data_IF_259664697046
#
_entry.id   IF_259664697046
#
_cell.length_a   1.000
_cell.length_b   1.000
_cell.length_c   1.000
_cell.angle_alpha   90.00
_cell.angle_beta   90.00
_cell.angle_gamma   90.00
#
_symmetry.space_group_name_H-M   'P 1'
#
loop_
_entity.id
_entity.type
_entity.pdbx_description
1 polymer ?
#
# COMPACT_ATOMS: atom_id res chain seq x y z
N UNK A 1 19.08 27.00 -27.87
CA UNK A 1 18.38 26.90 -26.68
C UNK A 1 19.56 26.47 -26.01
N UNK A 2 19.85 27.53 -24.97
CA UNK A 2 21.10 27.12 -23.93
C UNK A 2 20.23 26.40 -22.67
N UNK A 3 20.29 25.38 -22.73
CA UNK A 3 19.98 24.80 -21.20
C UNK A 3 20.57 25.61 -20.26
N UNK A 4 21.69 25.66 -19.87
CA UNK A 4 22.49 26.84 -19.10
C UNK A 4 21.42 28.35 -18.34
N UNK A 5 21.14 28.37 -19.47
CA UNK A 5 20.18 29.72 -19.19
C UNK A 5 18.84 29.02 -18.35
N UNK A 6 18.42 28.37 -18.89
CA UNK A 6 17.13 27.95 -17.99
C UNK A 6 17.12 27.55 -16.55
N UNK A 7 17.93 26.32 -16.83
CA UNK A 7 18.84 26.07 -15.13
C UNK A 7 18.70 27.67 -14.54
N UNK A 8 19.72 28.10 -15.13
CA UNK A 8 19.97 29.86 -14.11
C UNK A 8 19.18 30.35 -13.39
N UNK A 9 18.13 30.76 -15.03
CA UNK A 9 17.41 31.27 -14.27
C UNK A 9 16.33 30.96 -13.38
N UNK A 10 15.64 29.34 -13.41
CA UNK A 10 15.14 28.38 -12.67
C UNK A 10 15.35 28.72 -11.13
N UNK A 11 16.67 28.73 -10.75
CA UNK A 11 17.55 28.99 -9.56
C UNK A 11 17.57 30.27 -8.99
N UNK A 12 17.39 31.37 -9.89
CA UNK A 12 17.52 33.01 -10.01
C UNK A 12 15.77 32.96 -9.56
N UNK A 13 15.09 32.64 -9.82
CA UNK A 13 13.59 32.50 -9.55
C UNK A 13 13.68 32.21 -7.95
N UNK A 14 14.26 31.45 -7.51
CA UNK A 14 13.78 30.86 -6.40
C UNK A 14 14.26 31.66 -5.36
N UNK A 15 15.46 32.58 -5.58
CA UNK A 15 15.96 33.35 -4.57
C UNK A 15 15.17 34.40 -4.48
N UNK A 16 14.31 35.29 -5.74
CA UNK A 16 13.86 36.42 -5.63
C UNK A 16 12.28 36.20 -4.95
N UNK A 17 11.91 34.65 -5.19
CA UNK A 17 9.95 34.54 -4.37
C UNK A 17 10.49 33.83 -3.47
N UNK A 18 11.68 33.77 -2.42
CA UNK A 18 11.76 32.83 -1.15
C UNK A 18 11.01 32.31 -0.40
N UNK A 19 9.86 33.14 0.19
CA UNK A 19 9.16 32.84 0.99
C UNK A 19 7.97 31.80 0.24
N UNK A 20 7.33 32.79 -0.79
CA UNK A 20 6.45 31.84 -1.72
C UNK A 20 7.35 30.13 -2.77
N UNK A 21 8.55 30.14 -2.52
CA UNK A 21 9.15 29.08 -2.89
C UNK A 21 9.21 27.88 -2.08
N UNK A 22 10.24 28.84 -0.46
CA UNK A 22 10.62 27.47 0.65
C UNK A 22 9.06 26.99 0.78
N UNK A 23 7.99 27.73 0.74
CA UNK A 23 6.45 27.57 1.79
C UNK A 23 5.84 26.28 1.03
N UNK A 24 5.97 26.45 -0.63
CA UNK A 24 6.15 25.35 -1.63
C UNK A 24 6.73 23.94 -1.23
N UNK A 25 8.10 24.48 -0.83
CA UNK A 25 8.76 23.08 -0.79
C UNK A 25 8.42 22.46 0.28
N UNK A 26 8.10 23.02 1.43
CA UNK A 26 8.08 22.63 2.46
C UNK A 26 6.57 21.87 2.43
N UNK A 27 5.75 22.78 2.17
CA UNK A 27 4.02 21.69 1.81
C UNK A 27 3.96 20.31 1.18
N UNK A 28 4.70 20.49 0.02
CA UNK A 28 5.38 19.53 -1.02
C UNK A 28 5.95 18.49 -0.38
N UNK A 29 7.11 18.82 0.85
CA UNK A 29 7.90 17.83 1.47
C UNK A 29 7.05 17.28 2.37
N UNK A 30 5.80 17.49 3.07
CA UNK A 30 5.08 17.19 4.10
C UNK A 30 3.92 16.58 3.44
N UNK A 31 3.56 16.62 2.32
CA UNK A 31 2.57 15.90 1.35
C UNK A 31 3.19 14.29 1.02
N UNK A 32 4.74 14.61 0.35
CA UNK A 32 5.21 13.56 -0.03
C UNK A 32 5.54 12.55 1.06
N UNK A 33 6.40 13.13 2.36
CA UNK A 33 6.47 12.65 3.82
C UNK A 33 4.85 11.96 4.05
N UNK A 34 3.97 12.47 4.26
CA UNK A 34 2.82 11.59 4.36
C UNK A 34 2.12 10.80 3.88
N UNK A 35 2.36 10.92 2.58
CA UNK A 35 1.94 9.48 1.40
C UNK A 35 3.07 8.29 1.62
N UNK A 36 4.69 8.68 1.99
CA UNK A 36 5.68 7.75 2.32
C UNK A 36 5.10 6.77 3.89
N UNK A 37 4.64 7.79 5.00
CA UNK A 37 4.42 7.29 6.00
C UNK A 37 3.10 6.17 5.75
N UNK A 38 1.94 6.99 5.33
CA UNK A 38 0.71 6.31 4.63
C UNK A 38 1.09 4.83 3.86
N UNK A 39 1.85 4.99 2.70
CA UNK A 39 2.38 3.56 2.32
C UNK A 39 2.96 2.78 3.44
N UNK A 40 3.85 3.11 4.01
CA UNK A 40 4.36 2.03 4.90
C UNK A 40 3.42 1.39 6.07
N UNK A 41 2.97 2.07 6.86
CA UNK A 41 1.85 1.89 7.20
C UNK A 41 1.09 0.81 6.53
N UNK A 42 0.25 1.18 5.89
CA UNK A 42 -0.97 0.25 4.90
C UNK A 42 -0.35 -0.98 4.43
N UNK A 43 1.30 -1.33 4.43
CA UNK A 43 1.80 -2.72 3.77
C UNK A 43 1.88 -2.77 4.49
N UNK A 44 2.67 -2.57 6.12
CA UNK A 44 2.70 -3.43 7.72
C UNK A 44 1.55 -4.04 8.12
N UNK A 45 0.17 -3.57 8.38
CA UNK A 45 -0.94 -3.54 8.30
C UNK A 45 -1.50 -4.76 7.18
N UNK A 46 -0.83 -4.82 6.04
CA UNK A 46 -1.19 -5.64 5.35
C UNK A 46 -0.77 -7.17 5.56
N UNK A 47 1.19 -7.12 5.78
CA UNK A 47 1.58 -8.45 6.15
C UNK A 47 1.28 -8.93 7.24
N UNK A 48 1.22 -8.23 8.14
CA UNK A 48 0.29 -8.44 9.72
C UNK A 48 -1.00 -9.19 9.55
N UNK A 49 -1.85 -8.78 8.57
CA UNK A 49 -3.46 -9.25 8.35
C UNK A 49 -2.75 -10.46 7.84
N UNK A 50 -1.81 -10.82 6.60
CA UNK A 50 -1.79 -12.14 5.98
C UNK A 50 -1.35 -12.79 7.03
N UNK A 51 -0.31 -12.44 7.81
CA UNK A 51 0.28 -13.70 9.05
C UNK A 51 -0.42 -14.71 9.38
N UNK A 52 -1.62 -13.66 10.03
CA UNK A 52 -2.57 -13.74 10.96
C UNK A 52 -4.10 -14.93 9.59
N UNK A 53 -3.75 -14.25 8.68
CA UNK A 53 -5.08 -15.50 7.91
C UNK A 53 -4.30 -16.59 7.49
N UNK A 54 -3.25 -16.35 7.42
CA UNK A 54 -2.12 -18.01 6.91
C UNK A 54 -2.33 -18.88 8.16
N UNK A 55 -2.96 -18.34 9.29
CA UNK A 55 -3.24 -19.46 10.29
C UNK A 55 -4.46 -19.76 10.38
N UNK A 56 -5.41 -19.59 9.50
CA UNK A 56 -6.32 -20.33 9.35
C UNK A 56 -6.59 -21.40 8.31
N UNK A 57 -7.24 -21.99 9.68
CA UNK A 57 -7.28 -23.70 8.67
C UNK A 57 -8.97 -23.96 8.42
N UNK A 58 -9.03 -24.98 7.86
CA UNK A 58 -10.91 -25.54 7.75
C UNK A 58 -10.49 -26.88 8.12
N UNK A 59 -11.13 -26.98 9.03
CA UNK A 59 -11.13 -28.74 9.57
C UNK A 59 -12.15 -29.28 9.29
N UNK A 60 -12.18 -30.57 8.53
CA UNK A 60 -13.34 -31.36 7.78
C UNK A 60 -13.22 -32.78 9.29
N UNK A 61 -14.58 -32.73 9.65
CA UNK A 61 -14.71 -33.70 10.19
C UNK A 61 -15.15 -35.16 10.02
N UNK A 62 -15.01 -36.41 9.81
CA UNK A 62 -15.70 -37.21 9.06
C UNK A 62 -16.58 -38.21 9.91
N UNK A 63 -17.61 -39.20 9.08
CA UNK A 63 -18.33 -39.67 9.75
C UNK A 63 -16.61 -41.07 9.85
N UNK A 64 -17.45 -42.27 11.03
CA UNK A 64 -16.79 -43.48 10.94
C UNK A 64 -16.87 -44.42 9.54
N UNK A 65 -15.94 -44.01 8.90
CA UNK A 65 -16.05 -44.48 7.22
C UNK A 65 -14.81 -45.11 7.06
N UNK A 66 -14.90 -45.71 5.78
CA UNK A 66 -13.48 -47.09 5.57
C UNK A 66 -12.32 -46.39 4.99
N UNK A 67 -11.53 -47.29 5.07
CA UNK A 67 -10.04 -46.31 4.32
C UNK A 67 -9.76 -45.70 3.05
N UNK A 68 -11.07 -46.91 2.25
CA UNK A 68 -11.20 -46.39 0.69
C UNK A 68 -11.65 -44.94 0.59
N UNK A 69 -12.69 -44.57 1.24
CA UNK A 69 -13.65 -43.64 1.10
C UNK A 69 -13.33 -42.20 2.06
N UNK A 70 -11.94 -42.79 2.77
CA UNK A 70 -11.28 -41.81 3.54
C UNK A 70 -10.29 -41.04 2.33
N UNK A 71 -9.82 -42.26 1.55
CA UNK A 71 -8.73 -41.85 1.02
C UNK A 71 -9.29 -41.15 -0.57
N UNK A 72 -10.55 -41.19 -0.99
CA UNK A 72 -11.38 -40.85 -2.25
C UNK A 72 -11.49 -39.33 -1.65
N UNK A 73 -11.80 -39.31 -0.12
CA UNK A 73 -11.92 -37.45 0.17
C UNK A 73 -11.04 -37.00 -0.13
N UNK A 74 -10.02 -37.18 0.47
CA UNK A 74 -8.32 -37.05 0.67
C UNK A 74 -7.81 -35.94 -0.91
N UNK A 75 -8.20 -37.29 -1.77
CA UNK A 75 -7.65 -36.95 -3.09
C UNK A 75 -9.25 -35.90 -3.97
N UNK A 76 -10.47 -35.69 -3.23
CA UNK A 76 -10.66 -34.92 -4.11
C UNK A 76 -10.80 -33.38 -3.22
N UNK A 77 -10.44 -33.22 -1.94
CA UNK A 77 -9.80 -31.81 -1.07
C UNK A 77 -8.37 -31.66 -2.14
N UNK A 78 -7.60 -32.39 -2.03
CA UNK A 78 -6.05 -32.27 -2.83
C UNK A 78 -6.51 -31.69 -4.55
N UNK A 79 -7.70 -32.24 -5.06
CA UNK A 79 -7.84 -31.83 -6.21
C UNK A 79 -8.41 -30.00 -6.47
N UNK A 80 -8.55 -29.83 -5.29
CA UNK A 80 -9.12 -27.66 -5.24
C UNK A 80 -8.21 -27.11 -5.48
N UNK A 81 -8.32 -26.18 -6.19
CA UNK A 81 -7.59 -25.20 -6.96
C UNK A 81 -7.30 -23.77 -5.49
N UNK A 82 -8.11 -23.53 -4.67
CA UNK A 82 -7.80 -23.07 -3.63
C UNK A 82 -7.28 -23.89 -2.19
N UNK A 83 -6.65 -25.00 -2.31
CA UNK A 83 -6.36 -25.91 -1.27
C UNK A 83 -4.94 -26.23 -1.47
N UNK A 84 -4.40 -25.52 -0.29
CA UNK A 84 -2.69 -25.46 -0.41
C UNK A 84 -2.18 -26.62 0.45
N UNK A 85 -2.64 -27.33 1.21
CA UNK A 85 -2.34 -28.69 1.42
C UNK A 85 -3.68 -29.31 2.24
N UNK A 86 -3.72 -30.71 2.60
CA UNK A 86 -4.19 -31.43 3.21
C UNK A 86 -3.77 -32.44 4.43
N UNK A 87 -4.20 -32.66 5.32
CA UNK A 87 -3.33 -33.16 6.38
C UNK A 87 -4.74 -34.09 7.37
N UNK A 88 -3.96 -35.47 7.01
CA UNK A 88 -4.95 -36.19 7.49
C UNK A 88 -4.80 -36.36 9.43
N UNK A 89 -5.70 -36.41 10.09
CA UNK A 89 -5.67 -36.02 11.16
C UNK A 89 -6.81 -37.65 12.12
N UNK A 90 -5.82 -38.65 12.54
CA UNK A 90 -6.36 -39.77 13.50
C UNK A 90 -7.26 -39.26 14.51
N UNK A 91 -8.06 -40.31 14.83
CA UNK A 91 -8.61 -40.17 16.16
C UNK A 91 -7.77 -40.33 17.33
N UNK A 92 -6.55 -41.00 17.08
CA UNK A 92 -5.75 -41.47 17.88
C UNK A 92 -4.67 -39.49 18.23
N UNK A 93 -4.62 -39.17 17.00
CA UNK A 93 -3.51 -37.77 16.87
C UNK A 93 -4.61 -36.93 17.29
N UNK A 94 -6.13 -36.83 16.80
CA UNK A 94 -6.60 -35.60 17.87
C UNK A 94 -6.50 -35.67 19.48
N UNK A 95 -6.57 -37.00 20.17
CA UNK A 95 -6.16 -37.21 21.26
C UNK A 95 -5.57 -36.65 21.69
N UNK A 96 -4.41 -36.99 21.04
CA UNK A 96 -3.02 -36.50 21.52
C UNK A 96 -2.52 -34.78 21.21
N UNK A 97 -3.08 -34.47 20.40
CA UNK A 97 -3.52 -33.15 20.17
C UNK A 97 -4.18 -32.44 21.30
N UNK A 98 -4.99 -32.67 21.48
CA UNK A 98 -6.22 -31.97 22.84
C UNK A 98 -5.31 -32.48 23.59
N UNK A 99 -4.71 -33.23 23.97
CA UNK A 99 -4.05 -33.17 25.12
C UNK A 99 -2.58 -32.48 25.61
N UNK A 100 -1.90 -32.03 24.13
CA UNK A 100 -1.02 -30.88 24.43
C UNK A 100 -1.37 -29.66 24.57
N UNK A 101 -2.68 -28.99 23.85
CA UNK A 101 -3.25 -27.74 24.02
C UNK A 101 -4.54 -27.61 25.28
N UNK A 102 -4.58 -28.40 25.68
CA UNK A 102 -5.70 -28.24 26.65
C UNK A 102 -5.03 -28.52 28.18
N UNK A 103 -3.44 -29.48 28.35
CA UNK A 103 -3.04 -29.56 29.38
C UNK A 103 -4.35 -30.67 30.00
N UNK A 104 -3.59 -30.61 31.84
CA UNK A 104 -3.91 -31.56 32.60
C UNK A 104 -5.30 -31.16 33.02
N UNK A 105 -6.39 -32.34 32.95
CA UNK A 105 -8.52 -32.23 32.59
C UNK A 105 -8.24 -32.59 31.53
N UNK A 106 -8.07 -32.31 30.43
CA UNK A 106 -7.85 -32.90 28.92
C UNK A 106 -8.34 -34.59 29.01
N UNK A 107 -7.89 -35.39 29.74
CA UNK A 107 -7.83 -36.39 30.07
C UNK A 107 -8.89 -37.13 29.88
N UNK A 108 -10.13 -36.78 31.03
CA UNK A 108 -11.38 -37.27 31.17
C UNK A 108 -12.00 -37.23 29.89
N UNK A 109 -12.00 -36.14 28.73
CA UNK A 109 -12.55 -36.15 27.37
C UNK A 109 -12.09 -36.92 26.63
N UNK A 110 -11.00 -37.20 26.65
CA UNK A 110 -10.17 -38.47 25.40
C UNK A 110 -10.69 -39.67 25.93
N UNK A 111 -10.56 -40.01 27.06
CA UNK A 111 -11.28 -41.60 27.57
C UNK A 111 -11.93 -42.05 27.12
N UNK A 112 -13.22 -41.02 26.63
CA UNK A 112 -14.65 -41.13 26.11
C UNK A 112 -14.40 -41.32 24.78
N UNK A 113 -13.35 -41.51 23.73
CA UNK A 113 -12.85 -41.92 22.83
C UNK A 113 -14.04 -40.70 21.47
N UNK A 114 -14.47 -39.60 22.06
CA UNK A 114 -15.52 -38.56 21.34
C UNK A 114 -14.52 -38.05 20.07
N UNK A 115 -13.76 -38.19 20.08
CA UNK A 115 -12.69 -37.22 18.97
C UNK A 115 -13.00 -37.85 17.50
N UNK A 116 -13.65 -36.80 16.60
CA UNK A 116 -13.51 -38.26 15.21
C UNK A 116 -12.35 -37.87 14.55
N UNK A 117 -12.07 -38.44 13.02
CA UNK A 117 -11.09 -38.68 12.33
C UNK A 117 -11.59 -37.09 11.45
N UNK A 118 -10.45 -36.17 11.11
CA UNK A 118 -10.43 -34.99 10.62
C UNK A 118 -9.32 -35.04 9.63
N UNK A 119 -9.58 -34.15 8.17
CA UNK A 119 -8.95 -33.54 7.48
C UNK A 119 -8.46 -32.03 8.12
N UNK A 120 -7.63 -31.69 8.04
CA UNK A 120 -7.06 -30.30 7.92
C UNK A 120 -6.54 -30.02 6.70
N UNK A 121 -7.33 -28.88 6.74
CA UNK A 121 -6.80 -28.11 5.32
C UNK A 121 -6.55 -26.68 5.24
N UNK A 122 -5.49 -26.19 4.72
CA UNK A 122 -4.80 -24.98 4.98
C UNK A 122 -5.24 -24.22 2.63
N UNK A 123 -5.92 -23.32 3.52
CA UNK A 123 -6.83 -22.86 2.01
C UNK A 123 -5.73 -21.56 2.00
N UNK A 124 -5.65 -21.36 0.15
CA UNK A 124 -5.47 -19.36 -0.14
C UNK A 124 -6.15 -18.57 0.29
N UNK A 125 -5.29 -17.99 1.24
CA UNK A 125 -6.66 -16.62 1.60
C UNK A 125 -6.74 -15.89 0.90
N UNK A 126 -5.93 -15.64 -0.28
CA UNK A 126 -5.71 -14.68 -1.34
C UNK A 126 -7.00 -14.87 -2.06
N UNK A 127 -7.32 -16.13 -2.53
CA UNK A 127 -8.75 -16.21 -3.06
C UNK A 127 -9.83 -15.76 -2.34
N UNK A 128 -9.96 -15.41 -1.32
CA UNK A 128 -10.93 -14.34 -0.71
C UNK A 128 -12.22 -15.33 -0.05
N UNK A 129 -12.93 -14.40 0.71
CA UNK A 129 -13.68 -15.24 1.73
C UNK A 129 -14.85 -15.96 1.12
N UNK A 130 -15.36 -15.27 -0.17
CA UNK A 130 -16.24 -15.88 -0.67
C UNK A 130 -16.14 -17.42 -1.11
N UNK A 131 -14.88 -17.16 -1.89
CA UNK A 131 -14.39 -18.57 -2.54
C UNK A 131 -14.18 -20.12 -1.34
N UNK A 132 -13.79 -19.25 -0.34
CA UNK A 132 -13.63 -20.19 0.93
C UNK A 132 -14.92 -20.82 1.58
N UNK A 133 -16.14 -19.88 1.19
CA UNK A 133 -17.33 -20.25 2.07
C UNK A 133 -17.83 -21.53 0.88
N UNK A 134 -18.02 -21.09 -0.59
CA UNK A 134 -18.12 -21.57 -1.46
C UNK A 134 -17.43 -23.26 -1.39
N UNK A 135 -16.01 -23.40 -1.24
CA UNK A 135 -15.02 -24.46 -0.67
C UNK A 135 -15.59 -25.63 0.38
N UNK A 136 -16.14 -24.97 1.64
CA UNK A 136 -16.64 -25.42 2.58
C UNK A 136 -17.90 -25.66 2.14
N UNK A 137 -18.82 -25.17 1.78
CA UNK A 137 -20.61 -25.75 1.47
C UNK A 137 -20.18 -26.64 0.22
N UNK A 138 -19.08 -26.63 -0.47
CA UNK A 138 -18.97 -27.78 -1.18
C UNK A 138 -18.80 -28.98 -0.60
N UNK A 139 -17.71 -29.33 0.54
CA UNK A 139 -17.04 -29.89 1.09
C UNK A 139 -18.59 -30.62 1.86
N UNK A 140 -19.26 -29.56 2.53
CA UNK A 140 -20.12 -30.06 3.82
C UNK A 140 -21.21 -31.05 2.92
N UNK A 141 -21.12 -31.05 1.72
CA UNK A 141 -21.66 -31.97 0.85
C UNK A 141 -21.10 -33.50 -0.02
N UNK A 142 -20.37 -33.44 0.51
CA UNK A 142 -19.58 -34.53 0.31
C UNK A 142 -20.19 -36.22 1.41
N UNK A 143 -19.97 -37.03 0.62
CA UNK A 143 -20.45 -38.05 1.82
C UNK A 143 -19.43 -38.47 2.02
N UNK A 144 -19.77 -38.78 3.77
CA UNK A 144 -18.68 -39.08 4.52
C UNK A 144 -17.80 -38.21 5.71
N UNK A 145 -18.75 -36.52 4.92
CA UNK A 145 -18.54 -35.91 5.98
C UNK A 145 -19.08 -35.52 7.08
N UNK A 146 -18.81 -35.28 8.48
CA UNK A 146 -19.90 -34.64 8.94
C UNK A 146 -20.02 -33.75 9.27
N UNK A 147 -19.19 -32.84 10.23
CA UNK A 147 -19.14 -31.51 10.07
C UNK A 147 -17.75 -30.91 9.24
N UNK A 148 -17.94 -29.40 8.51
CA UNK A 148 -16.57 -28.67 8.36
C UNK A 148 -16.65 -27.49 9.31
N UNK A 149 -15.58 -26.64 9.70
CA UNK A 149 -15.38 -25.57 11.13
C UNK A 149 -13.89 -24.86 10.92
N UNK A 150 -14.39 -23.86 10.59
CA UNK A 150 -13.18 -22.71 10.19
C UNK A 150 -13.68 -21.39 10.94
N UNK A 151 -12.64 -20.20 11.27
CA UNK A 151 -13.14 -19.19 11.61
C UNK A 151 -13.46 -17.86 10.62
N UNK A 152 -14.62 -18.57 10.04
CA UNK A 152 -15.39 -17.60 8.56
C UNK A 152 -15.30 -15.87 9.18
N UNK A 153 -15.95 -15.72 10.42
CA UNK A 153 -16.13 -14.26 11.11
C UNK A 153 -14.67 -13.84 11.33
N UNK A 154 -13.33 -14.34 11.47
CA UNK A 154 -12.46 -13.85 11.70
C UNK A 154 -11.99 -13.68 9.85
N UNK A 155 -12.31 -14.54 9.06
CA UNK A 155 -11.68 -14.46 8.08
C UNK A 155 -12.26 -12.66 7.44
N UNK A 156 -13.69 -13.11 7.95
CA UNK A 156 -14.57 -11.82 7.07
C UNK A 156 -14.41 -10.15 7.54
N UNK A 157 -13.70 -10.21 9.09
CA UNK A 157 -13.18 -9.00 9.64
C UNK A 157 -12.17 -8.72 9.30
N UNK A 158 -11.37 -9.62 9.13
CA UNK A 158 -10.07 -9.36 8.02
C UNK A 158 -10.14 -8.79 6.90
N UNK A 159 -10.80 -9.00 6.01
CA UNK A 159 -10.96 -8.94 4.56
C UNK A 159 -11.97 -7.54 4.99
N UNK A 160 -12.97 -7.57 5.39
CA UNK A 160 -13.62 -6.29 5.32
C UNK A 160 -12.55 -5.00 6.19
N UNK A 161 -11.80 -5.44 6.65
CA UNK A 161 -11.21 -4.18 7.34
C UNK A 161 -10.22 -4.12 6.88
N UNK A 162 -9.02 -4.86 5.77
CA UNK A 162 -8.37 -4.40 5.16
C UNK A 162 -8.92 -3.77 3.69
N UNK A 163 -9.94 -4.18 3.32
CA UNK A 163 -10.37 -3.92 2.47
C UNK A 163 -10.78 -2.07 2.51
N UNK A 164 -11.67 -1.89 3.90
CA UNK A 164 -11.59 -0.59 4.68
C UNK A 164 -10.76 0.36 4.98
N UNK A 165 -9.44 0.09 4.86
CA UNK A 165 -7.98 0.42 5.38
C UNK A 165 -7.44 0.83 3.80
N UNK A 166 -7.50 0.04 2.79
CA UNK A 166 -7.03 0.40 1.37
C UNK A 166 -7.71 1.61 0.61
N UNK A 167 -9.41 1.48 0.76
CA UNK A 167 -10.04 2.33 0.63
C UNK A 167 -9.85 3.60 0.94
N UNK A 168 -10.11 3.49 2.51
CA UNK A 168 -9.88 5.14 3.54
C UNK A 168 -8.39 5.82 3.01
N UNK A 169 -7.45 4.75 3.55
CA UNK A 169 -5.44 5.49 2.71
C UNK A 169 -5.57 5.68 1.45
N UNK A 170 -6.23 5.00 0.94
CA UNK A 170 -6.30 5.43 -0.82
C UNK A 170 -6.93 6.56 -0.72
N UNK A 171 -7.72 7.22 -0.40
CA UNK A 171 -8.98 8.52 -1.12
C UNK A 171 -8.01 9.23 0.27
N UNK A 172 -7.37 9.33 1.38
CA UNK A 172 -6.51 9.96 1.59
C UNK A 172 -5.26 10.28 0.76
N UNK A 173 -4.12 9.75 0.65
CA UNK A 173 -3.69 9.65 -0.13
C UNK A 173 -3.80 10.23 -1.71
N UNK A 174 -5.03 9.84 -2.08
CA UNK A 174 -5.30 10.64 -3.20
C UNK A 174 -5.81 12.66 -3.20
N UNK A 175 -6.61 12.76 -2.27
CA UNK A 175 -6.34 13.88 -1.35
C UNK A 175 -5.13 14.72 -1.67
N UNK A 176 -4.24 14.45 -0.66
CA UNK A 176 -3.29 14.53 -0.60
C UNK A 176 -2.05 14.85 -1.70
N UNK A 177 -2.41 14.18 -3.07
CA UNK A 177 -1.92 14.09 -4.38
C UNK A 177 -2.62 15.02 -4.85
N UNK A 178 -3.82 15.34 -4.56
CA UNK A 178 -4.41 16.88 -5.67
C UNK A 178 -4.29 18.22 -4.72
N UNK A 179 -4.01 17.69 -3.58
CA UNK A 179 -3.64 19.08 -2.59
C UNK A 179 -2.27 19.55 -3.12
N UNK A 180 -1.38 19.05 -2.98
CA UNK A 180 0.27 18.59 -3.32
C UNK A 180 0.39 19.61 -5.00
N UNK A 181 -0.45 19.11 -5.86
CA UNK A 181 -0.64 19.85 -7.09
C UNK A 181 -1.04 21.37 -6.94
N UNK A 182 -2.32 21.21 -6.38
CA UNK A 182 -2.71 22.53 -6.51
C UNK A 182 -1.92 23.59 -5.88
N UNK A 183 -1.17 23.57 -4.62
CA UNK A 183 -0.14 23.83 -3.80
C UNK A 183 1.28 24.49 -5.23
N UNK A 184 1.75 23.58 -5.90
CA UNK A 184 2.88 23.93 -6.50
C UNK A 184 1.95 24.66 -7.51
N UNK A 185 0.97 24.68 -8.22
CA UNK A 185 0.31 25.35 -9.02
C UNK A 185 -0.28 26.79 -8.64
N UNK A 186 -0.77 27.06 -7.77
CA UNK A 186 -0.28 28.46 -6.78
C UNK A 186 1.00 29.25 -6.71
N UNK A 187 1.90 28.85 -5.98
CA UNK A 187 3.02 28.61 -6.01
C UNK A 187 3.86 29.41 -7.14
N UNK A 188 3.70 28.44 -8.57
CA UNK A 188 3.99 29.29 -10.15
C UNK A 188 2.93 30.16 -10.49
N UNK A 189 1.37 30.47 -10.05
CA UNK A 189 0.64 31.32 -10.52
C UNK A 189 1.17 32.80 -10.30
N UNK A 190 1.68 32.32 -8.94
CA UNK A 190 1.98 33.97 -8.00
C UNK A 190 3.56 34.62 -8.36
N UNK A 191 4.30 33.44 -8.72
CA UNK A 191 5.71 33.14 -9.33
C UNK A 191 5.64 34.61 -11.14
N UNK A 192 4.36 33.53 -12.35
CA UNK A 192 4.36 34.16 -13.08
C UNK A 192 3.23 35.83 -12.73
N UNK A 193 2.79 35.86 -11.93
CA UNK A 193 2.46 37.33 -11.70
C UNK A 193 3.58 38.22 -11.46
N UNK A 194 4.35 37.80 -10.52
CA UNK A 194 5.13 38.43 -10.24
C UNK A 194 6.59 38.89 -10.63
N UNK A 195 6.32 38.18 -12.35
CA UNK A 195 7.33 38.11 -13.45
C UNK A 195 6.36 38.63 -15.12
N UNK A 196 5.10 39.14 -14.76
CA UNK A 196 4.09 39.96 -15.80
C UNK A 196 5.15 40.58 -16.20
N UNK A 197 5.60 41.69 -16.12
CA UNK A 197 6.28 42.98 -17.10
C UNK A 197 7.18 41.93 -17.57
N UNK A 198 8.02 41.49 -17.26
CA UNK A 198 9.42 40.31 -17.83
C UNK A 198 8.78 39.79 -19.27
N UNK A 199 7.47 38.95 -18.61
CA UNK A 199 6.82 38.21 -19.49
C UNK A 199 6.51 38.95 -20.99
N UNK A 200 5.30 40.61 -20.62
CA UNK A 200 4.44 40.93 -21.82
C UNK A 200 6.31 41.52 -22.67
N UNK A 201 7.31 41.89 -21.78
CA UNK A 201 8.76 42.35 -22.70
C UNK A 201 9.10 41.45 -24.08
N UNK A 202 8.83 40.21 -22.79
CA UNK A 202 9.62 39.25 -23.73
C UNK A 202 8.57 38.77 -25.04
N UNK A 203 7.52 38.62 -24.69
CA UNK A 203 6.09 38.59 -25.87
C UNK A 203 6.42 39.42 -27.11
N UNK A 204 6.62 40.97 -26.93
CA UNK A 204 6.99 41.91 -27.36
C UNK A 204 8.19 41.85 -28.41
N UNK A 205 9.21 41.38 -27.83
CA UNK A 205 9.90 40.80 -28.79
C UNK A 205 9.94 39.67 -29.93
N UNK A 206 8.82 38.94 -29.27
CA UNK A 206 8.70 37.82 -30.20
C UNK A 206 9.02 36.24 -29.76
N UNK A 207 9.25 36.34 -28.44
CA UNK A 207 9.20 34.96 -28.01
C UNK A 207 8.45 34.38 -27.59
N UNK A 208 8.66 32.66 -28.08
CA UNK A 208 7.84 31.49 -28.09
C UNK A 208 7.28 31.24 -27.05
N UNK A 209 5.81 30.88 -26.39
CA UNK A 209 5.33 30.48 -25.00
C UNK A 209 5.68 29.28 -24.35
N UNK A 210 6.62 28.30 -25.28
CA UNK A 210 7.49 27.31 -25.11
C UNK A 210 8.88 28.09 -24.16
N UNK A 211 9.26 28.79 -24.65
CA UNK A 211 10.93 29.23 -24.24
C UNK A 211 10.24 30.35 -23.06
N UNK A 212 8.64 30.87 -22.99
CA UNK A 212 8.74 31.57 -21.88
C UNK A 212 7.89 30.56 -20.30
N UNK A 213 7.54 29.17 -20.50
CA UNK A 213 7.19 28.28 -19.96
C UNK A 213 8.42 27.74 -18.97
N UNK A 214 9.52 27.21 -19.99
CA UNK A 214 10.16 26.45 -19.37
C UNK A 214 10.78 26.46 -18.31
N UNK A 215 11.35 28.32 -18.11
CA UNK A 215 11.73 28.10 -16.81
C UNK A 215 10.79 27.62 -15.66
N UNK A 216 9.48 28.00 -15.62
CA UNK A 216 8.95 27.37 -14.17
C UNK A 216 8.49 26.24 -14.51
N UNK A 217 8.70 25.33 -15.40
CA UNK A 217 8.58 23.96 -15.43
C UNK A 217 9.93 23.69 -15.16
N UNK A 218 11.30 24.06 -14.71
CA UNK A 218 12.22 23.69 -14.25
C UNK A 218 12.34 23.60 -12.75
N UNK A 219 11.56 25.39 -12.24
CA UNK A 219 11.54 25.67 -11.14
C UNK A 219 10.22 24.35 -10.34
N UNK A 220 9.72 23.72 -11.00
CA UNK A 220 8.41 22.95 -10.18
C UNK A 220 9.17 21.68 -10.06
N UNK A 221 9.95 21.28 -11.07
CA UNK A 221 10.66 20.31 -11.26
C UNK A 221 12.13 20.20 -9.88
N UNK A 222 12.67 21.60 -10.13
CA UNK A 222 13.07 21.77 -8.84
C UNK A 222 12.29 21.62 -7.64
N UNK A 223 11.17 22.10 -6.71
CA UNK A 223 10.82 21.85 -6.05
C UNK A 223 10.27 20.35 -5.68
N UNK A 224 9.65 19.64 -6.81
CA UNK A 224 9.84 18.22 -6.71
C UNK A 224 11.02 17.56 -5.78
N UNK A 225 12.22 17.65 -6.71
CA UNK A 225 13.61 17.14 -6.25
C UNK A 225 13.83 17.46 -5.09
N UNK A 226 13.70 18.85 -4.41
CA UNK A 226 14.16 19.10 -3.06
C UNK A 226 13.02 18.52 -1.84
N UNK A 227 11.86 18.85 -2.51
CA UNK A 227 11.09 18.25 -1.38
C UNK A 227 10.63 16.46 -1.46
N UNK A 228 11.01 15.67 -2.51
CA UNK A 228 11.22 14.49 -2.80
C UNK A 228 12.49 13.69 -2.06
N UNK A 229 13.88 14.15 -1.79
CA UNK A 229 14.63 14.32 -1.11
C UNK A 229 14.91 14.48 -0.10
N UNK A 230 14.18 15.36 1.05
CA UNK A 230 14.25 15.85 2.21
C UNK A 230 12.90 14.33 2.57
N UNK A 231 11.87 14.23 2.37
CA UNK A 231 11.15 13.59 2.21
C UNK A 231 11.38 11.89 2.56
N UNK A 232 12.43 11.30 1.47
CA UNK A 232 13.04 10.33 1.36
C UNK A 232 13.93 9.94 2.47
N UNK A 233 14.78 11.34 2.88
CA UNK A 233 15.94 11.56 3.72
C UNK A 233 15.18 10.99 5.46
N UNK A 234 13.68 11.22 5.40
CA UNK A 234 13.33 11.88 6.63
C UNK A 234 12.50 10.07 6.73
N UNK A 235 11.82 9.72 5.97
CA UNK A 235 11.64 8.52 5.96
C UNK A 235 12.10 7.45 6.09
N UNK A 236 13.64 7.45 5.69
CA UNK A 236 14.71 6.77 5.94
C UNK A 236 15.11 6.66 7.42
N UNK A 237 15.50 8.28 7.64
CA UNK A 237 16.04 8.48 9.69
C UNK A 237 14.40 7.50 10.19
N UNK A 238 13.75 7.52 10.20
CA UNK A 238 12.61 6.85 10.93
C UNK A 238 12.65 5.74 10.86
N UNK A 239 12.32 5.19 9.68
CA UNK A 239 12.01 3.58 9.73
C UNK A 239 13.59 3.03 9.59
N UNK A 240 14.47 3.32 9.68
CA UNK A 240 15.95 2.78 9.99
C UNK A 240 16.49 2.69 11.22
N UNK A 241 16.37 4.24 12.04
CA UNK A 241 17.16 4.38 13.22
C UNK A 241 16.17 4.41 14.09
N UNK A 242 14.70 5.43 13.86
CA UNK A 242 14.05 5.84 15.13
C UNK A 242 13.11 4.74 15.28
N UNK A 243 12.19 3.95 14.48
CA UNK A 243 11.40 3.08 15.06
C UNK A 243 12.34 1.53 15.84
N UNK A 244 13.31 1.05 15.11
CA UNK A 244 14.23 -0.24 15.87
C UNK A 244 14.28 0.14 17.14
N UNK A 245 15.06 1.33 17.54
CA UNK A 245 15.31 1.51 18.96
C UNK A 245 13.99 1.89 19.81
N UNK A 246 13.12 2.58 19.33
CA UNK A 246 11.48 2.61 20.57
C UNK A 246 10.63 1.29 20.26
N UNK A 247 10.59 0.59 19.18
CA UNK A 247 9.81 -0.43 19.14
C UNK A 247 10.45 -1.53 18.58
N UNK A 248 11.09 -2.24 19.23
CA UNK A 248 12.19 -3.31 18.46
C UNK A 248 11.21 -5.01 18.36
N UNK A 249 10.26 -4.92 18.80
CA UNK A 249 8.94 -6.01 18.29
C UNK A 249 7.77 -5.45 16.40
N UNK A 250 8.45 -4.24 16.28
CA UNK A 250 7.90 -4.15 15.49
C UNK A 250 9.25 -4.46 14.32
N UNK A 251 10.34 -4.32 14.51
CA UNK A 251 11.74 -4.90 14.59
C UNK A 251 11.31 -5.61 13.76
N UNK A 252 11.32 -5.98 11.99
CA UNK A 252 11.21 -6.77 11.33
C UNK A 252 10.24 -6.56 10.29
N UNK A 253 9.95 -5.03 9.84
CA UNK A 253 9.29 -4.69 8.70
C UNK A 253 10.03 -5.44 7.80
N UNK A 254 9.39 -6.27 7.00
CA UNK A 254 9.71 -6.81 5.86
C UNK A 254 9.50 -6.00 4.43
N UNK A 255 10.36 -5.43 3.87
CA UNK A 255 10.79 -4.68 2.95
C UNK A 255 9.67 -4.78 1.76
N UNK A 256 8.28 -4.25 1.23
CA UNK A 256 7.63 -5.05 -0.08
C UNK A 256 8.20 -5.74 -1.11
N UNK A 257 9.30 -5.04 -1.68
CA UNK A 257 10.11 -5.70 -2.44
C UNK A 257 11.37 -6.06 -2.63
N UNK A 258 11.74 -6.29 -1.19
CA UNK A 258 12.99 -6.96 -0.76
C UNK A 258 13.81 -5.77 -0.81
N UNK A 259 13.49 -4.54 -1.56
CA UNK A 259 14.95 -3.50 -0.97
C UNK A 259 13.76 -2.06 -0.81
N UNK A 260 14.57 -1.34 0.43
CA UNK A 260 14.24 0.30 0.54
C UNK A 260 14.23 1.12 -0.70
N UNK A 261 15.02 0.66 -1.51
CA UNK A 261 15.00 1.40 -2.87
C UNK A 261 13.77 1.42 -3.85
N UNK A 262 12.49 0.99 -3.67
CA UNK A 262 11.73 0.35 -4.67
C UNK A 262 10.40 1.94 -3.88
N UNK A 263 10.47 1.75 -2.80
CA UNK A 263 9.65 3.04 -2.27
C UNK A 263 10.08 4.44 -2.38
N UNK A 264 11.60 4.12 -2.16
CA UNK A 264 12.40 5.94 -1.96
C UNK A 264 12.48 6.36 -3.51
N UNK A 265 12.27 5.67 -4.64
CA UNK A 265 12.33 5.80 -6.12
C UNK A 265 11.17 6.28 -6.45
N UNK A 266 10.20 5.21 -5.70
CA UNK A 266 8.45 6.35 -5.98
C UNK A 266 7.99 7.25 -5.61
N UNK A 267 8.86 7.45 -4.28
CA UNK A 267 8.55 8.79 -3.67
C UNK A 267 9.57 9.69 -4.21
N UNK A 268 10.30 9.66 -4.44
CA UNK A 268 11.09 10.53 -5.57
C UNK A 268 10.44 10.75 -6.64
N UNK A 269 10.39 10.01 -7.50
CA UNK A 269 9.53 10.09 -8.83
C UNK A 269 8.21 10.98 -8.58
N UNK A 270 7.92 10.28 -7.67
CA UNK A 270 5.88 10.93 -7.42
C UNK A 270 6.45 12.66 -7.48
N UNK A 271 7.09 13.04 -6.43
CA UNK A 271 7.19 14.37 -5.77
C UNK A 271 8.02 14.62 -7.06
N UNK A 272 9.08 14.53 -8.28
CA UNK A 272 9.32 15.31 -9.18
C UNK A 272 8.27 15.23 -10.30
N UNK A 273 7.24 14.40 -10.38
CA UNK A 273 6.25 13.99 -11.72
C UNK A 273 5.22 15.20 -10.62
N UNK A 274 4.70 14.88 -9.75
CA UNK A 274 4.09 16.01 -9.17
C UNK A 274 4.55 17.76 -9.63
N UNK A 275 6.09 18.42 -9.38
CA UNK A 275 6.62 19.18 -9.32
C UNK A 275 6.34 19.93 -10.34
N UNK A 276 6.64 18.46 -11.70
CA UNK A 276 6.40 18.74 -13.23
C UNK A 276 4.99 19.03 -13.49
N UNK A 277 4.14 18.27 -13.17
CA UNK A 277 2.81 18.39 -13.06
C UNK A 277 2.18 19.76 -12.84
N UNK A 278 2.14 20.37 -11.85
CA UNK A 278 1.44 21.11 -11.23
C UNK A 278 2.01 22.54 -11.94
N UNK A 279 3.55 22.69 -11.88
CA UNK A 279 3.75 23.68 -12.70
C UNK A 279 3.85 23.97 -14.47
N UNK A 280 3.71 22.44 -15.15
CA UNK A 280 2.83 22.74 -16.34
C UNK A 280 1.53 23.12 -16.81
N UNK A 281 0.99 22.67 -15.29
CA UNK A 281 -0.66 22.98 -15.63
C UNK A 281 -0.58 24.86 -15.52
N UNK A 282 -0.25 25.16 -14.12
CA UNK A 282 0.03 26.48 -14.13
C UNK A 282 0.48 27.49 -15.13
N UNK A 283 1.91 26.97 -15.77
CA UNK A 283 2.40 27.61 -17.05
C UNK A 283 1.36 27.38 -18.23
N UNK A 284 1.05 26.73 -18.80
CA UNK A 284 -0.43 26.70 -19.62
C UNK A 284 -0.91 27.73 -19.54
N UNK A 285 -1.92 27.43 -18.47
CA UNK A 285 -2.83 28.75 -18.12
C UNK A 285 -2.92 30.11 -18.51
N UNK A 286 -1.72 30.84 -17.13
CA UNK A 286 -1.41 32.08 -16.78
C UNK A 286 -0.59 32.65 -18.07
N UNK A 287 0.24 31.88 -18.62
CA UNK A 287 1.27 32.89 -19.75
C UNK A 287 0.17 32.30 -21.29
N UNK A 288 -0.89 32.41 -21.28
CA UNK A 288 -1.74 32.31 -22.69
C UNK A 288 -2.70 33.15 -22.07
N UNK A 289 -3.16 33.41 -20.65
CA UNK A 289 -4.01 34.79 -20.56
C UNK A 289 -3.23 35.72 -20.57
N UNK A 290 -2.11 36.02 -20.32
CA UNK A 290 -1.27 37.84 -20.10
C UNK A 290 -1.47 37.98 -21.60
N UNK A 291 -1.87 37.36 -22.95
CA UNK A 291 -2.18 38.25 -24.34
C UNK A 291 -3.28 39.06 -24.20
N UNK A 292 -4.18 38.83 -22.86
CA UNK A 292 -5.72 39.76 -23.24
C UNK A 292 -5.66 41.49 -22.13
N UNK A 293 -5.04 42.35 -22.45
CA UNK A 293 -5.10 43.49 -21.84
C UNK A 293 -5.03 44.05 -23.31
N UNK A 294 -6.26 44.20 -24.38
CA UNK A 294 -6.46 45.95 -24.96
C UNK A 294 -7.14 46.75 -23.92
#
# INVERSE_FOLDING_TARGET
MNIKYIIKEGFAGFRRAKLAATTSIFSLFVAILLLGILSRVAYNIYVQAMSVKDLIEVEVFLFDIDESTTAQIQQSLENREVVLSVSYISKDSASTIMKQEFGPGAEELVELNFLPASFRIKVDTEAGTAQIESLVSSIQNLRGVDEVKYNASLLRIMESNLNTFTLVGGGIGFLILLASVILVYNTIRLTIYAKRELIRAMKLVGATNGFIRSPFIIEGVLQGVLSGLMAVLCVFLVFEFVIPIYLPEMGLLSWPFGSWHFLTAAMFGLSVLMGWWGSRLAAHKFIEETYISR
#
